data_IF_644175286548
#
_entry.id   IF_644175286548
#
_cell.length_a   1.000
_cell.length_b   1.000
_cell.length_c   1.000
_cell.angle_alpha   90.00
_cell.angle_beta   90.00
_cell.angle_gamma   90.00
#
_symmetry.space_group_name_H-M   'P 1'
#
loop_
_entity.id
_entity.type
_entity.pdbx_description
1 polymer ?
#
# COMPACT_ATOMS: atom_id res chain seq x y z
N UNK A 1 -9.21 10.38 -2.90
CA UNK A 1 -8.42 8.93 -2.85
C UNK A 1 -8.03 8.71 -1.25
N UNK A 2 -8.68 7.75 -0.58
CA UNK A 2 -7.67 7.12 0.44
C UNK A 2 -6.41 6.17 0.67
N UNK A 3 -5.98 6.29 1.62
CA UNK A 3 -4.49 5.37 1.77
C UNK A 3 -4.61 4.66 2.90
N UNK A 4 -3.80 3.04 2.71
CA UNK A 4 -4.01 1.95 3.44
C UNK A 4 -3.02 1.91 4.12
N UNK A 5 -2.16 2.31 4.94
CA UNK A 5 -0.60 2.24 5.39
C UNK A 5 -0.56 1.12 6.02
N UNK A 6 0.11 0.04 5.89
CA UNK A 6 0.60 -1.14 6.17
C UNK A 6 2.43 -0.93 7.18
N UNK A 7 2.82 -0.01 6.80
CA UNK A 7 4.23 0.91 7.44
C UNK A 7 4.40 1.65 8.37
N UNK A 8 5.40 2.13 8.65
CA UNK A 8 5.30 3.15 9.38
C UNK A 8 4.35 4.18 9.34
N UNK A 9 4.13 5.24 9.90
CA UNK A 9 3.51 6.66 9.81
C UNK A 9 3.99 7.54 8.47
N UNK A 10 2.85 8.25 7.52
CA UNK A 10 3.58 9.01 6.47
C UNK A 10 3.33 10.10 7.31
N UNK A 11 4.32 10.96 7.01
CA UNK A 11 4.56 12.20 6.98
C UNK A 11 3.80 13.39 6.32
N UNK A 12 3.53 14.70 6.85
CA UNK A 12 2.95 15.10 6.08
C UNK A 12 3.30 15.38 4.63
N UNK A 13 5.11 15.78 4.55
CA UNK A 13 5.53 16.22 3.52
C UNK A 13 5.26 14.60 2.33
N UNK A 14 5.28 13.53 2.85
CA UNK A 14 4.41 12.05 2.14
C UNK A 14 3.52 12.52 1.87
N UNK A 15 2.52 12.42 2.32
CA UNK A 15 1.31 12.71 1.98
C UNK A 15 0.92 13.90 0.84
N UNK A 16 1.65 15.24 1.14
CA UNK A 16 1.83 15.79 -0.40
C UNK A 16 2.31 15.04 -1.18
N UNK A 17 3.60 14.61 -1.16
CA UNK A 17 4.12 14.07 -2.30
C UNK A 17 3.14 13.02 -2.91
N UNK A 18 2.15 12.09 -2.22
CA UNK A 18 1.42 11.35 -3.20
C UNK A 18 -0.10 12.25 -3.66
N UNK A 19 -0.52 13.28 -3.24
CA UNK A 19 -1.92 13.97 -3.95
C UNK A 19 -0.39 14.26 -5.53
N UNK A 20 0.22 14.94 -5.27
CA UNK A 20 1.15 15.78 -6.22
C UNK A 20 0.87 14.85 -7.43
N UNK A 21 1.41 13.31 -6.91
CA UNK A 21 1.83 12.15 -8.06
C UNK A 21 0.41 12.03 -8.27
N UNK A 22 -0.71 11.79 -7.62
CA UNK A 22 -1.91 10.99 -7.95
C UNK A 22 -2.99 12.40 -8.59
N UNK A 23 -2.34 13.82 -8.49
CA UNK A 23 -3.20 14.55 -8.97
C UNK A 23 -4.88 14.81 -8.33
N UNK A 24 -4.47 14.00 -7.18
CA UNK A 24 -5.83 13.80 -6.47
C UNK A 24 -6.00 13.85 -4.97
N UNK A 25 -7.13 14.79 -4.14
CA UNK A 25 -6.35 14.44 -2.68
C UNK A 25 -6.76 13.72 -1.70
N UNK A 26 -5.79 13.57 -0.43
CA UNK A 26 -6.24 12.25 0.14
C UNK A 26 -7.36 12.81 0.94
N UNK A 27 -8.56 11.70 1.00
CA UNK A 27 -9.50 12.38 1.72
C UNK A 27 -9.52 11.42 3.46
N UNK A 28 -8.39 10.13 3.72
CA UNK A 28 -8.41 9.02 4.95
C UNK A 28 -7.00 8.83 4.67
N UNK A 29 -5.95 8.55 5.65
CA UNK A 29 -5.45 7.74 6.05
C UNK A 29 -5.65 6.49 7.17
N UNK A 30 -5.40 5.38 6.64
CA UNK A 30 -5.58 4.35 7.67
C UNK A 30 -4.25 3.64 7.96
N UNK A 31 -3.92 4.42 9.32
CA UNK A 31 -2.45 3.78 9.29
C UNK A 31 -2.47 2.22 10.43
N UNK A 32 -2.06 1.28 9.84
CA UNK A 32 -2.25 -0.42 10.26
C UNK A 32 -0.87 -0.72 10.32
N UNK A 33 -0.02 -0.17 10.95
CA UNK A 33 1.28 -0.88 11.16
C UNK A 33 1.60 -1.92 11.59
N UNK A 34 2.23 -2.69 10.44
CA UNK A 34 1.85 -4.39 10.45
C UNK A 34 3.46 -5.21 11.45
N UNK A 35 3.02 -5.75 12.51
CA UNK A 35 4.18 -6.74 13.35
C UNK A 35 3.49 -7.87 13.17
N UNK A 36 4.59 -8.81 12.53
CA UNK A 36 4.79 -9.79 11.90
C UNK A 36 5.39 -11.32 13.07
N UNK A 37 5.09 -11.51 13.54
CA UNK A 37 5.81 -12.61 14.12
C UNK A 37 5.67 -13.60 13.81
N UNK A 38 7.13 -14.30 13.51
CA UNK A 38 8.18 -15.12 12.61
C UNK A 38 7.71 -16.40 13.22
N UNK A 39 7.71 -16.65 14.45
CA UNK A 39 7.15 -18.33 14.67
C UNK A 39 5.80 -18.82 14.47
N UNK A 40 5.24 -17.69 14.08
CA UNK A 40 3.59 -18.36 13.82
C UNK A 40 2.96 -18.31 12.36
N UNK A 41 2.06 -18.58 11.77
CA UNK A 41 1.69 -18.68 9.93
C UNK A 41 1.63 -17.25 9.87
N UNK A 42 2.09 -17.05 8.58
CA UNK A 42 2.14 -15.53 8.16
C UNK A 42 0.51 -15.49 7.84
N UNK A 43 -0.25 -15.85 6.88
CA UNK A 43 -1.56 -15.50 6.12
C UNK A 43 -2.10 -15.27 6.97
N UNK A 44 -2.71 -15.65 8.13
CA UNK A 44 -3.86 -15.44 9.68
C UNK A 44 -3.54 -14.18 9.52
N UNK A 45 -2.25 -13.65 9.76
CA UNK A 45 -1.70 -12.42 10.67
C UNK A 45 -2.14 -11.50 9.66
N UNK A 46 -1.70 -11.39 8.06
CA UNK A 46 -1.53 -10.90 7.73
C UNK A 46 -3.21 -10.53 6.83
N UNK A 47 -3.86 -11.36 7.09
CA UNK A 47 -5.79 -11.26 7.16
C UNK A 47 -5.80 -10.32 8.32
N UNK A 48 -5.69 -10.67 9.23
CA UNK A 48 -6.03 -9.57 10.30
C UNK A 48 -6.11 -8.42 10.29
N UNK A 49 -4.80 -7.75 10.07
CA UNK A 49 -3.95 -6.33 9.59
C UNK A 49 -5.01 -5.92 8.74
N UNK A 50 -5.90 -6.81 7.13
CA UNK A 50 -6.26 -6.15 6.21
C UNK A 50 -8.43 -5.59 6.95
N UNK A 51 -8.62 -7.38 7.67
CA UNK A 51 -9.67 -7.34 8.22
C UNK A 51 -9.76 -5.82 9.80
N UNK A 52 -8.58 -5.54 9.94
CA UNK A 52 -8.65 -4.35 11.26
C UNK A 52 -8.62 -2.80 10.42
N UNK A 53 -8.39 -2.58 9.20
CA UNK A 53 -8.86 -1.47 8.15
C UNK A 53 -10.24 -1.06 7.90
N UNK A 54 -10.38 -0.18 8.38
CA UNK A 54 -11.94 0.28 8.78
C UNK A 54 -12.69 0.82 7.85
N UNK A 55 -12.61 -0.08 6.47
CA UNK A 55 -13.43 0.31 5.04
C UNK A 55 -14.69 -1.17 5.68
N UNK A 56 -15.56 -0.67 4.79
CA UNK A 56 -17.09 -1.27 4.44
C UNK A 56 -16.55 -2.16 2.91
N UNK A 57 -16.99 -3.19 2.97
CA UNK A 57 -17.24 -3.95 1.65
C UNK A 57 -17.20 -2.91 0.12
N UNK A 58 -18.25 -1.96 0.56
CA UNK A 58 -19.03 -0.85 -0.29
C UNK A 58 -17.77 -0.37 -0.74
N UNK A 59 -17.00 0.26 0.44
CA UNK A 59 -15.25 1.33 0.30
C UNK A 59 -14.24 0.46 -0.29
N UNK A 60 -14.21 -0.72 -0.12
CA UNK A 60 -12.70 -1.76 -0.71
C UNK A 60 -13.22 -1.44 -2.27
N UNK A 61 -14.48 -1.76 -2.85
CA UNK A 61 -15.07 -1.69 -4.17
C UNK A 61 -14.98 -0.62 -5.21
N UNK A 62 -15.37 0.41 -4.13
CA UNK A 62 -15.81 2.03 -4.72
C UNK A 62 -14.67 2.92 -4.72
N UNK A 63 -14.06 2.65 -3.70
CA UNK A 63 -13.27 4.21 -3.27
C UNK A 63 -11.61 4.34 -4.18
N UNK A 64 -11.13 5.23 -4.54
CA UNK A 64 -9.72 5.14 -4.99
C UNK A 64 -8.94 5.30 -3.91
N UNK A 65 -7.78 4.23 -4.03
CA UNK A 65 -7.06 3.21 -2.99
C UNK A 65 -5.61 3.35 -3.30
N UNK A 66 -4.89 3.86 -2.60
CA UNK A 66 -3.50 3.29 -2.88
C UNK A 66 -3.16 3.15 -1.41
N UNK A 67 -2.45 1.62 -1.53
CA UNK A 67 -1.65 0.99 -0.40
C UNK A 67 0.12 0.56 -0.24
N UNK A 68 0.29 1.61 1.09
CA UNK A 68 1.87 1.41 1.64
C UNK A 68 1.87 -0.02 1.64
N UNK A 69 2.69 -0.61 1.25
CA UNK A 69 2.73 -2.50 1.96
C UNK A 69 3.84 -2.41 3.07
N UNK A 70 4.17 -3.24 3.50
CA UNK A 70 4.50 -3.78 4.85
C UNK A 70 6.14 -3.92 4.25
N UNK A 71 7.01 -3.59 4.57
CA UNK A 71 8.37 -3.97 4.74
C UNK A 71 8.86 -5.21 4.60
N UNK A 72 8.70 -6.10 5.41
CA UNK A 72 8.53 -7.59 5.34
C UNK A 72 7.92 -8.12 3.46
N UNK A 73 8.99 -8.48 2.70
CA UNK A 73 8.00 -8.63 1.20
C UNK A 73 7.57 -9.69 1.04
N UNK A 74 7.35 -11.34 1.93
CA UNK A 74 6.87 -12.40 2.05
C UNK A 74 5.48 -11.63 2.72
N UNK A 75 5.37 -10.53 3.28
CA UNK A 75 3.82 -10.31 3.88
C UNK A 75 3.05 -9.26 2.93
N UNK A 76 3.99 -8.14 2.11
CA UNK A 76 3.45 -7.55 1.11
C UNK A 76 3.00 -8.61 -0.19
N UNK A 77 3.44 -9.79 -0.50
CA UNK A 77 3.01 -10.77 -1.59
C UNK A 77 1.59 -10.89 -1.32
N UNK A 78 1.50 -11.76 -0.12
CA UNK A 78 -0.01 -12.11 0.64
C UNK A 78 -0.74 -11.24 0.88
N UNK A 79 -0.93 -9.66 1.13
CA UNK A 79 -1.42 -9.11 1.32
C UNK A 79 -1.87 -8.60 -0.58
N UNK A 80 -1.02 -8.16 -1.32
CA UNK A 80 -1.45 -8.38 -2.53
C UNK A 80 -2.59 -9.03 -3.25
N UNK A 81 -2.08 -10.74 -2.61
CA UNK A 81 -2.81 -11.40 -3.56
C UNK A 81 -4.59 -11.47 -2.20
N UNK A 82 -4.79 -10.93 -1.32
CA UNK A 82 -5.80 -10.75 -0.33
C UNK A 82 -6.30 -9.73 -0.99
N UNK A 83 -6.16 -8.56 -1.26
CA UNK A 83 -6.48 -7.35 -1.48
C UNK A 83 -7.41 -7.54 -3.20
N UNK A 84 -5.97 -8.03 -3.90
CA UNK A 84 -6.41 -8.33 -5.33
C UNK A 84 -8.20 -9.13 -5.24
N UNK A 85 -8.15 -10.22 -4.14
CA UNK A 85 -9.56 -10.88 -4.26
C UNK A 85 -10.50 -9.72 -3.38
N UNK A 86 -10.57 -9.05 -2.92
CA UNK A 86 -10.94 -8.17 -1.75
C UNK A 86 -11.84 -6.77 -3.22
N UNK A 87 -10.95 -6.27 -4.03
CA UNK A 87 -10.86 -5.30 -4.95
C UNK A 87 -10.95 -5.69 -5.87
N UNK A 88 -10.58 -7.22 -6.81
CA UNK A 88 -10.97 -7.64 -8.30
C UNK A 88 -10.01 -7.15 -9.07
N UNK A 89 -9.41 -6.13 -8.88
CA UNK A 89 -7.99 -5.78 -9.61
C UNK A 89 -6.86 -5.43 -8.86
N UNK A 90 -5.74 -5.41 -8.94
CA UNK A 90 -4.28 -4.71 -8.20
C UNK A 90 -4.16 -3.65 -7.59
N UNK A 91 -3.81 -3.25 -6.88
CA UNK A 91 -4.01 -2.17 -6.13
C UNK A 91 -2.53 -1.36 -6.82
N UNK A 92 -2.76 0.16 -6.70
CA UNK A 92 -1.44 0.93 -6.69
C UNK A 92 -0.81 0.78 -5.54
N UNK A 93 0.32 0.87 -5.73
CA UNK A 93 1.13 0.31 -4.52
C UNK A 93 2.27 1.56 -3.99
N UNK A 94 2.36 2.73 -2.87
CA UNK A 94 3.44 3.49 -2.63
C UNK A 94 4.44 3.07 -2.79
N UNK A 95 5.59 3.63 -3.42
CA UNK A 95 7.10 3.23 -3.08
C UNK A 95 7.91 3.93 -2.41
N UNK A 96 8.10 3.95 -1.22
CA UNK A 96 9.25 5.11 -0.46
C UNK A 96 10.37 4.25 -0.44
N UNK A 97 11.11 5.49 -0.06
CA UNK A 97 12.62 5.31 -0.37
C UNK A 97 14.05 6.59 0.31
N UNK A 98 15.21 5.94 0.93
CA UNK A 98 15.67 7.26 1.25
C UNK A 98 16.39 8.12 0.26
N UNK A 99 16.10 9.13 0.99
CA UNK A 99 17.18 10.28 -0.22
C UNK A 99 18.04 9.83 -0.06
N UNK A 100 18.81 10.41 -1.01
CA UNK A 100 20.55 10.17 -1.49
C UNK A 100 20.89 11.09 -0.68
N UNK A 101 22.24 11.44 0.37
CA UNK A 101 22.98 12.05 1.05
C UNK A 101 22.16 12.92 1.82
N UNK A 102 20.87 12.48 2.58
CA UNK A 102 20.46 13.11 3.31
C UNK A 102 21.06 12.71 4.82
N UNK A 103 21.43 13.63 5.70
CA UNK A 103 21.77 13.64 6.94
C UNK A 103 21.03 14.53 7.81
N UNK A 104 19.94 14.02 9.05
CA UNK A 104 19.54 12.80 9.11
C UNK A 104 19.15 11.72 8.03
N UNK A 105 18.85 10.66 8.06
CA UNK A 105 18.16 9.97 6.82
C UNK A 105 16.85 10.10 7.04
N UNK A 106 16.57 11.02 5.36
CA UNK A 106 15.34 10.68 5.12
C UNK A 106 14.87 10.29 4.04
N UNK A 107 13.07 10.34 4.28
CA UNK A 107 12.38 8.80 3.32
C UNK A 107 11.55 9.99 2.33
N UNK A 108 11.57 9.69 0.78
CA UNK A 108 10.32 10.57 -0.09
C UNK A 108 9.19 9.50 -0.47
N UNK A 109 8.40 9.81 -1.00
CA UNK A 109 7.63 9.23 -2.14
C UNK A 109 8.01 8.76 -3.39
N UNK A 110 8.39 8.09 -3.56
CA UNK A 110 9.48 7.92 -4.99
C UNK A 110 8.85 7.77 -6.01
N UNK A 111 7.24 6.56 -6.29
CA UNK A 111 6.81 6.40 -7.24
C UNK A 111 5.28 5.96 -6.55
N UNK A 112 4.51 5.99 -7.45
CA UNK A 112 3.27 5.36 -7.62
C UNK A 112 3.24 3.92 -8.08
N UNK A 113 2.57 2.70 -8.19
CA UNK A 113 3.13 2.09 -8.93
C UNK A 113 1.52 1.09 -8.92
N UNK A 114 1.19 1.24 -10.07
CA UNK A 114 -0.28 0.96 -10.73
C UNK A 114 -0.01 -0.54 -11.00
N UNK A 115 -0.23 -1.60 -9.89
CA UNK A 115 -0.03 -3.19 -10.60
C UNK A 115 -0.77 -3.69 -11.28
N UNK A 116 -2.08 -2.96 -11.70
CA UNK A 116 -3.17 -3.57 -12.60
C UNK A 116 -2.55 -3.16 -13.49
N UNK A 117 -1.63 -2.06 -14.29
CA UNK A 117 -1.16 -1.85 -15.60
C UNK A 117 -0.15 -2.15 -15.56
N UNK A 118 0.76 -2.72 -14.90
CA UNK A 118 1.76 -4.02 -14.57
C UNK A 118 1.07 -4.84 -15.02
N UNK A 119 -0.03 -5.97 -14.93
CA UNK A 119 -0.42 -7.33 -15.20
C UNK A 119 -0.84 -6.99 -16.42
N UNK A 120 -1.83 -6.04 -16.90
CA UNK A 120 -2.17 -5.66 -18.09
C UNK A 120 -1.25 -5.94 -19.03
N UNK A 121 -0.15 -5.26 -19.04
CA UNK A 121 1.14 -4.64 -20.06
C UNK A 121 1.93 -6.43 -20.05
N UNK A 122 2.04 -6.91 -18.76
CA UNK A 122 2.45 -8.59 -18.65
C UNK A 122 1.22 -9.68 -20.04
N UNK A 123 0.03 -9.32 -19.63
CA UNK A 123 -0.60 -9.96 -20.69
C UNK A 123 -0.51 -10.01 -21.95
N UNK A 124 -0.28 -8.68 -22.91
CA UNK A 124 -0.28 -8.36 -24.04
C UNK A 124 1.31 -8.98 -24.43
N UNK A 125 2.23 -9.55 -23.85
CA UNK A 125 3.62 -10.06 -24.20
C UNK A 125 3.71 -11.30 -24.24
N UNK A 126 2.28 -12.08 -24.19
CA UNK A 126 2.43 -13.47 -24.13
C UNK A 126 2.41 -14.07 -25.71
#
# INVERSE_FOLDING_TARGET
MIIINFAHPLTARQCQQIEEMANEPITAVYDTPCQFENSQPLLPQVKGHIDDVPLTSTQWQTEPLLVNPPGLAPAATVLLAELHGRLGYFPTIIRIRPILGSTPTRYEVAELLNLQSVRDTARRQR
#
